data_IF_802883984467
#
_entry.id   IF_802883984467
#
_cell.length_a   1.000
_cell.length_b   1.000
_cell.length_c   1.000
_cell.angle_alpha   90.00
_cell.angle_beta   90.00
_cell.angle_gamma   90.00
#
_symmetry.space_group_name_H-M   'P 1'
#
loop_
_entity.id
_entity.type
_entity.pdbx_description
1 polymer ?
#
# COMPACT_ATOMS: atom_id res chain seq x y z
N UNK A 1 -17.89 2.23 26.97
CA UNK A 1 -16.61 1.34 27.52
C UNK A 1 -16.59 0.58 28.24
N UNK A 2 -17.15 1.14 29.48
CA UNK A 2 -16.92 0.35 30.88
C UNK A 2 -16.92 -1.09 31.06
N UNK A 3 -16.10 -1.80 32.07
CA UNK A 3 -16.28 -3.14 31.85
C UNK A 3 -15.59 -4.20 30.55
N UNK A 4 -14.49 -3.90 29.59
CA UNK A 4 -14.08 -4.68 28.66
C UNK A 4 -12.70 -4.64 28.49
N UNK A 5 -11.90 -5.25 28.88
CA UNK A 5 -10.07 -5.39 28.99
C UNK A 5 -9.86 -4.86 27.63
N UNK A 6 -9.13 -3.37 27.61
CA UNK A 6 -8.52 -3.20 26.23
C UNK A 6 -7.58 -4.07 25.44
N UNK A 7 -7.30 -4.00 24.80
CA UNK A 7 -6.12 -4.69 23.73
C UNK A 7 -4.90 -4.07 24.30
N UNK A 8 -3.66 -5.39 24.64
CA UNK A 8 -2.37 -5.08 24.78
C UNK A 8 -1.89 -3.64 24.35
N UNK A 9 -2.02 -3.64 23.23
CA UNK A 9 -1.62 -2.41 22.56
C UNK A 9 -2.48 -0.99 23.24
N UNK A 10 -3.10 -0.81 23.26
CA UNK A 10 -3.99 0.06 24.24
C UNK A 10 -4.05 0.39 24.99
N UNK A 11 -2.97 -0.82 26.12
CA UNK A 11 -2.59 -0.75 27.23
C UNK A 11 -1.55 -0.21 27.82
N UNK A 12 -0.22 -0.44 26.75
CA UNK A 12 0.93 -0.12 26.32
C UNK A 12 0.94 1.44 26.03
N UNK A 13 0.00 1.88 24.99
CA UNK A 13 -0.13 2.88 24.88
C UNK A 13 -0.48 4.48 26.01
N UNK A 14 -1.29 3.80 27.19
CA UNK A 14 -2.32 4.15 28.27
C UNK A 14 -0.73 4.10 29.53
N UNK A 15 0.36 3.24 29.17
CA UNK A 15 1.11 3.02 30.43
C UNK A 15 1.86 3.82 29.92
N UNK A 16 2.60 4.35 28.62
CA UNK A 16 3.16 5.32 27.96
C UNK A 16 3.07 6.70 28.13
N UNK A 17 1.49 6.98 28.14
CA UNK A 17 0.80 8.20 28.55
C UNK A 17 1.11 8.71 29.88
N UNK A 18 1.03 8.03 31.26
CA UNK A 18 0.92 7.95 32.54
C UNK A 18 2.32 8.60 32.86
N UNK A 19 3.16 7.17 32.04
CA UNK A 19 4.46 8.10 32.37
C UNK A 19 4.94 8.96 32.38
N UNK A 20 4.60 9.42 30.70
CA UNK A 20 4.89 11.03 30.30
C UNK A 20 4.71 12.25 31.30
N UNK A 21 2.93 11.91 31.83
CA UNK A 21 2.75 12.82 32.20
C UNK A 21 3.28 12.74 34.13
N UNK A 22 3.53 11.78 34.56
CA UNK A 22 4.30 11.45 35.86
C UNK A 22 5.59 12.48 35.87
N UNK A 23 6.55 12.20 34.49
CA UNK A 23 7.49 13.14 34.38
C UNK A 23 7.42 14.59 33.89
N UNK A 24 6.10 14.99 33.82
CA UNK A 24 5.56 16.25 33.63
C UNK A 24 5.09 16.82 35.22
N UNK A 25 4.78 16.27 35.83
CA UNK A 25 4.56 16.51 37.44
C UNK A 25 5.77 16.91 37.91
N UNK A 26 6.92 15.72 38.08
CA UNK A 26 8.09 15.50 38.58
C UNK A 26 8.86 17.15 38.21
N UNK A 27 8.96 16.92 36.55
CA UNK A 27 9.54 17.76 36.33
C UNK A 27 8.91 19.85 36.85
N UNK A 28 7.81 19.76 37.23
CA UNK A 28 6.78 20.82 37.81
C UNK A 28 6.37 21.78 36.71
N UNK A 29 6.17 21.10 35.57
CA UNK A 29 5.80 21.66 34.46
C UNK A 29 5.97 21.16 33.24
N UNK A 30 5.48 21.18 31.95
CA UNK A 30 5.33 20.31 30.35
C UNK A 30 6.78 19.77 29.61
N UNK A 31 7.22 19.16 29.20
CA UNK A 31 8.35 18.84 29.27
C UNK A 31 8.96 19.29 27.50
N UNK A 32 7.37 19.65 27.15
CA UNK A 32 7.19 20.25 25.72
C UNK A 32 6.65 21.93 25.71
N UNK A 33 6.83 22.73 24.95
CA UNK A 33 5.82 23.53 24.79
C UNK A 33 4.29 23.49 24.96
N UNK A 34 3.49 24.01 25.64
CA UNK A 34 2.16 23.84 25.34
C UNK A 34 1.71 23.62 23.69
N UNK A 35 1.87 24.78 22.53
CA UNK A 35 1.54 24.70 21.54
C UNK A 35 2.12 23.10 20.55
N UNK A 36 3.25 22.84 21.07
CA UNK A 36 3.89 21.42 20.13
C UNK A 36 3.04 20.29 20.83
N UNK A 37 1.85 20.72 19.79
CA UNK A 37 0.35 19.42 20.28
C UNK A 37 1.06 18.13 19.90
N UNK A 38 1.38 18.09 18.76
CA UNK A 38 2.01 17.07 17.36
C UNK A 38 3.11 16.46 18.38
N UNK A 39 4.04 16.89 19.06
CA UNK A 39 5.28 16.42 19.01
C UNK A 39 5.07 15.66 21.05
N UNK A 40 4.21 16.44 21.50
CA UNK A 40 3.68 16.58 22.89
C UNK A 40 2.59 15.16 22.91
N UNK A 41 1.98 14.89 21.47
CA UNK A 41 1.18 13.40 21.71
C UNK A 41 2.26 12.08 20.92
N UNK A 42 3.52 12.30 20.48
CA UNK A 42 4.41 11.96 19.76
C UNK A 42 5.24 11.06 20.69
N UNK A 43 5.83 12.02 21.43
CA UNK A 43 6.80 11.76 22.91
C UNK A 43 5.65 10.67 23.80
N UNK A 44 4.88 11.34 24.30
CA UNK A 44 3.43 10.67 25.30
C UNK A 44 3.39 9.49 25.02
N UNK A 45 2.88 9.50 23.74
CA UNK A 45 2.85 7.85 23.50
C UNK A 45 3.63 7.05 22.82
N UNK A 46 5.05 7.58 22.76
CA UNK A 46 6.08 6.87 22.55
C UNK A 46 5.80 6.15 20.91
N UNK A 47 5.39 7.17 19.99
CA UNK A 47 4.62 6.87 18.62
C UNK A 47 5.80 8.14 17.50
N UNK A 48 6.05 7.86 16.37
CA UNK A 48 6.16 8.44 15.64
C UNK A 48 5.45 9.69 14.95
N UNK A 49 5.75 10.97 15.14
CA UNK A 49 4.79 12.13 14.29
C UNK A 49 4.53 12.08 13.34
N UNK A 50 5.26 11.08 12.53
CA UNK A 50 4.56 10.46 11.21
C UNK A 50 3.21 10.26 11.22
N UNK A 51 3.27 8.93 12.41
CA UNK A 51 1.88 8.87 12.18
C UNK A 51 1.17 9.36 12.97
N UNK A 52 1.08 10.61 14.15
CA UNK A 52 0.40 11.26 15.25
C UNK A 52 -0.68 12.23 13.45
N UNK A 53 0.43 12.70 12.74
CA UNK A 53 0.24 13.64 11.31
C UNK A 53 -1.22 12.69 10.26
N UNK A 54 -0.17 11.66 10.21
CA UNK A 54 -0.78 10.37 9.62
C UNK A 54 -2.99 10.70 10.20
N UNK A 55 -2.45 9.86 10.88
CA UNK A 55 -4.33 9.82 11.92
C UNK A 55 -4.75 11.58 11.98
N UNK A 56 -4.04 12.68 12.37
CA UNK A 56 -4.94 13.65 12.26
C UNK A 56 -5.76 13.69 10.68
N UNK A 57 -4.44 14.05 9.92
CA UNK A 57 -4.96 14.25 8.55
C UNK A 57 -6.03 13.37 8.22
N UNK A 58 -6.20 11.87 8.72
CA UNK A 58 -7.08 11.02 8.20
C UNK A 58 -8.03 11.17 8.60
N UNK A 59 -8.32 12.31 10.19
CA UNK A 59 -9.65 12.66 10.66
C UNK A 59 -10.29 13.52 9.95
N UNK A 60 -9.50 14.73 9.22
CA UNK A 60 -9.91 15.96 8.50
C UNK A 60 -10.63 15.48 7.57
N UNK A 61 -10.34 14.23 6.86
CA UNK A 61 -10.99 13.90 5.33
C UNK A 61 -12.21 13.07 5.53
N UNK A 62 -12.45 12.29 6.58
CA UNK A 62 -13.28 11.29 6.54
C UNK A 62 -14.50 11.85 8.24
N UNK A 63 -15.51 11.53 7.43
CA UNK A 63 -16.47 12.34 8.88
C UNK A 63 -16.56 12.13 10.81
N UNK A 64 -15.27 12.19 10.65
CA UNK A 64 -14.57 11.62 12.36
C UNK A 64 -14.52 10.60 12.75
N UNK A 65 -14.80 9.97 11.45
CA UNK A 65 -14.70 8.29 11.86
C UNK A 65 -13.12 7.60 11.59
N UNK A 66 -12.30 7.26 12.59
CA UNK A 66 -11.02 6.44 11.86
C UNK A 66 -11.46 5.19 11.12
N UNK A 67 -11.45 5.57 10.04
CA UNK A 67 -11.69 3.40 9.13
C UNK A 67 -10.17 2.59 9.06
N UNK A 68 -10.51 1.75 10.28
CA UNK A 68 -9.26 0.95 10.83
C UNK A 68 -8.96 0.38 8.73
N UNK A 69 -7.37 0.10 8.87
CA UNK A 69 -6.84 -0.08 8.02
C UNK A 69 -7.45 -1.30 6.81
N UNK A 70 -7.92 -1.19 6.61
CA UNK A 70 -8.94 -2.24 5.56
C UNK A 70 -8.13 -3.56 5.26
N UNK A 71 -8.84 -4.60 6.64
CA UNK A 71 -8.43 -5.50 5.60
C UNK A 71 -9.13 -6.27 4.74
N UNK A 72 -8.71 -6.56 3.47
CA UNK A 72 -9.69 -6.98 2.16
C UNK A 72 -9.15 -5.09 1.06
N UNK A 73 -8.38 -4.87 0.84
CA UNK A 73 -7.65 -4.18 -0.13
C UNK A 73 -7.75 -5.19 -1.07
N UNK A 74 -8.83 -4.84 -2.41
CA UNK A 74 -8.85 -6.14 -3.37
C UNK A 74 -6.94 -6.49 -4.30
N UNK A 75 -6.47 -7.09 -4.44
CA UNK A 75 -4.99 -6.83 -4.52
C UNK A 75 -5.73 -7.19 -6.47
N UNK A 76 -4.78 -6.14 -6.75
CA UNK A 76 -4.69 -5.85 -8.43
C UNK A 76 -4.35 -7.16 -8.85
N UNK A 77 -5.09 -7.74 -9.73
CA UNK A 77 -5.11 -8.81 -10.08
C UNK A 77 -3.77 -8.92 -11.19
N UNK A 78 -3.09 -9.86 -11.02
CA UNK A 78 -1.56 -9.56 -12.29
C UNK A 78 -1.77 -9.60 -13.55
N UNK A 79 -0.90 -8.80 -14.01
CA UNK A 79 -1.57 -8.06 -15.32
C UNK A 79 -1.10 -9.40 -16.58
N UNK A 80 -0.36 -10.80 -15.83
CA UNK A 80 -0.91 -12.01 -16.70
C UNK A 80 -2.17 -12.69 -16.52
N UNK A 81 -3.34 -12.33 -15.51
CA UNK A 81 -3.90 -13.21 -15.75
C UNK A 81 -4.64 -13.67 -16.30
N UNK A 82 -5.02 -12.09 -17.07
CA UNK A 82 -6.17 -12.16 -18.17
C UNK A 82 -6.06 -12.85 -19.53
N UNK A 83 -4.50 -13.23 -19.80
CA UNK A 83 -4.23 -13.96 -21.23
C UNK A 83 -4.87 -15.10 -21.63
N UNK A 84 -5.37 -15.11 -22.37
CA UNK A 84 -5.53 -16.58 -23.04
C UNK A 84 -4.93 -17.47 -23.30
N UNK A 85 -5.20 -18.88 -22.72
CA UNK A 85 -4.29 -19.82 -23.44
C UNK A 85 -3.27 -20.11 -24.83
N UNK A 86 -4.17 -19.62 -25.59
CA UNK A 86 -3.96 -19.51 -26.88
C UNK A 86 -2.63 -18.37 -26.94
N UNK A 87 -2.66 -17.17 -26.74
CA UNK A 87 -1.67 -16.59 -26.65
C UNK A 87 -0.15 -16.74 -25.90
N UNK A 88 -0.47 -17.13 -24.79
CA UNK A 88 0.44 -17.87 -23.51
C UNK A 88 1.26 -19.09 -24.37
N UNK A 89 0.47 -19.86 -25.36
CA UNK A 89 1.27 -20.78 -26.15
C UNK A 89 2.07 -20.24 -27.16
N UNK A 90 1.50 -18.97 -27.79
CA UNK A 90 1.98 -18.59 -29.08
C UNK A 90 3.53 -17.56 -28.32
N UNK A 91 3.31 -17.45 -27.40
CA UNK A 91 4.31 -16.45 -26.68
C UNK A 91 5.64 -17.67 -26.36
N UNK A 92 5.21 -18.87 -25.88
CA UNK A 92 6.10 -19.65 -25.46
C UNK A 92 6.87 -20.27 -26.81
N UNK A 93 6.19 -20.38 -27.56
CA UNK A 93 6.76 -21.18 -29.34
C UNK A 93 7.84 -19.69 -29.36
N UNK A 94 6.99 -18.87 -29.79
CA UNK A 94 8.18 -17.68 -30.68
C UNK A 94 9.14 -17.42 -29.52
N UNK A 95 9.27 -17.75 -27.85
CA UNK A 95 10.64 -17.72 -27.43
C UNK A 95 11.65 -18.80 -27.61
N UNK A 96 10.82 -20.27 -27.77
CA UNK A 96 11.93 -21.55 -28.11
C UNK A 96 11.94 -21.38 -29.35
N UNK A 97 11.61 -20.84 -30.42
CA UNK A 97 11.85 -20.50 -31.72
C UNK A 97 12.77 -19.36 -31.98
N UNK A 98 13.14 -18.43 -31.11
CA UNK A 98 14.43 -17.85 -30.92
C UNK A 98 15.44 -18.45 -30.87
N UNK A 99 15.40 -19.28 -29.32
CA UNK A 99 16.42 -20.10 -28.66
C UNK A 99 17.25 -21.01 -29.85
N UNK A 100 15.92 -21.62 -30.57
CA UNK A 100 16.52 -22.97 -31.82
C UNK A 100 17.11 -22.01 -32.76
N UNK A 101 17.07 -20.51 -33.20
CA UNK A 101 17.69 -19.95 -33.99
C UNK A 101 18.74 -19.27 -33.70
N UNK A 102 19.30 -19.33 -32.34
CA UNK A 102 20.04 -19.20 -31.59
C UNK A 102 20.50 -17.74 -31.25
N UNK A 103 19.35 -17.51 -30.99
CA UNK A 103 19.41 -15.34 -30.82
C UNK A 103 18.90 -15.48 -29.34
N UNK A 104 19.81 -13.93 -29.35
CA UNK A 104 19.46 -13.57 -28.04
C UNK A 104 17.92 -13.11 -27.83
N UNK A 105 17.61 -13.49 -26.67
CA UNK A 105 15.82 -13.44 -26.02
C UNK A 105 16.17 -11.79 -25.40
N UNK A 106 16.06 -11.13 -25.93
CA UNK A 106 16.04 -9.41 -25.23
C UNK A 106 14.12 -9.63 -25.38
N UNK A 107 14.31 -8.35 -24.26
CA UNK A 107 12.54 -8.52 -23.97
C UNK A 107 12.36 -6.73 -25.71
N UNK A 108 12.87 -6.37 -25.71
CA UNK A 108 13.20 -5.62 -27.06
C UNK A 108 13.15 -6.15 -28.40
N UNK A 109 13.53 -7.27 -28.67
CA UNK A 109 13.82 -7.81 -29.87
C UNK A 109 12.33 -8.94 -29.77
N UNK A 110 12.11 -9.86 -28.59
CA UNK A 110 10.63 -10.18 -28.64
C UNK A 110 9.18 -9.49 -28.19
N UNK A 111 9.01 -8.34 -28.12
CA UNK A 111 8.25 -7.04 -28.54
C UNK A 111 8.51 -6.66 -29.81
N UNK A 112 9.42 -6.65 -30.66
CA UNK A 112 9.59 -6.49 -32.10
C UNK A 112 9.08 -7.73 -32.57
N UNK A 113 8.81 -8.84 -32.05
CA UNK A 113 8.76 -9.96 -32.86
C UNK A 113 7.33 -10.28 -33.04
N UNK A 114 6.80 -10.54 -31.36
CA UNK A 114 5.47 -10.70 -31.21
C UNK A 114 4.27 -9.58 -31.96
N UNK A 115 5.41 -8.17 -31.81
CA UNK A 115 4.29 -7.32 -32.52
C UNK A 115 4.39 -6.98 -34.28
N UNK A 116 5.47 -8.12 -34.92
CA UNK A 116 5.01 -8.72 -36.24
C UNK A 116 4.38 -9.53 -36.63
N UNK A 117 4.15 -10.78 -35.67
CA UNK A 117 3.39 -11.47 -35.77
C UNK A 117 1.75 -11.52 -35.36
N UNK A 118 1.72 -10.23 -35.27
CA UNK A 118 0.70 -9.20 -34.95
C UNK A 118 -0.18 -10.10 -33.66
N UNK A 119 0.19 -10.85 -32.24
CA UNK A 119 0.01 -11.28 -31.48
C UNK A 119 -0.24 -10.60 -30.14
N UNK A 120 -0.31 -9.06 -30.38
CA UNK A 120 -0.17 -7.77 -29.29
C UNK A 120 -1.57 -7.20 -29.67
N UNK A 121 -2.19 -7.55 -31.52
CA UNK A 121 -3.28 -6.60 -31.29
C UNK A 121 -4.30 -7.38 -30.71
N UNK A 122 -4.93 -8.21 -30.92
CA UNK A 122 -5.99 -9.19 -30.01
C UNK A 122 -6.09 -9.01 -29.13
N UNK A 123 -4.90 -8.73 -28.07
CA UNK A 123 -5.34 -8.32 -26.83
C UNK A 123 -4.89 -7.01 -26.09
N UNK A 124 -5.11 -5.52 -26.62
CA UNK A 124 -5.60 -4.48 -27.08
C UNK A 124 -6.63 -4.28 -27.53
N UNK A 125 -7.20 -4.64 -28.46
CA UNK A 125 -8.24 -4.54 -29.05
C UNK A 125 -9.43 -4.58 -27.88
N UNK A 126 -9.59 -5.88 -26.95
CA UNK A 126 -10.64 -6.32 -26.06
C UNK A 126 -10.34 -5.45 -24.75
N UNK A 127 -9.65 -4.61 -24.54
CA UNK A 127 -9.16 -3.37 -23.55
C UNK A 127 -10.23 -1.87 -24.00
N UNK A 128 -10.26 -1.85 -25.32
CA UNK A 128 -10.65 -0.38 -25.81
C UNK A 128 -12.22 -0.66 -25.79
N UNK A 129 -13.31 -1.50 -25.63
CA UNK A 129 -14.39 -1.53 -25.66
C UNK A 129 -15.06 -1.24 -24.20
N UNK A 130 -14.16 -1.80 -23.25
CA UNK A 130 -14.96 -1.54 -21.78
C UNK A 130 -15.12 -0.55 -21.18
N UNK A 131 -14.14 0.69 -21.65
CA UNK A 131 -14.13 1.61 -20.73
C UNK A 131 -14.91 2.97 -21.69
N UNK A 132 -15.98 3.85 -21.37
CA UNK A 132 -16.58 5.07 -22.12
C UNK A 132 -15.57 6.30 -21.57
N UNK A 133 -16.05 7.26 -22.05
CA UNK A 133 -15.22 8.53 -21.27
C UNK A 133 -16.14 8.90 -20.08
#
# INVERSE_FOLDING_TARGET
>A
MKGKTLSSQSQDLVLSLLNYFQQEKDNGGPLLPLLAVQERVAQALSISLSTVTRIQRRLSSNDNVLRSPGKKRPRKKSKTTDLSDAVRHNIRDTVYQMYSEKKHVTIANLNKTLKRKSLLLSAIALYKECCPP
#
